data_IF_359044987691
#
_entry.id   IF_359044987691
#
_cell.length_a   1.000
_cell.length_b   1.000
_cell.length_c   1.000
_cell.angle_alpha   90.00
_cell.angle_beta   90.00
_cell.angle_gamma   90.00
#
_symmetry.space_group_name_H-M   'P 1'
#
loop_
_entity.id
_entity.type
_entity.pdbx_description
1 polymer ?
#
# COMPACT_ATOMS: atom_id res chain seq x y z
N UNK A 1 -4.48 39.91 16.95
CA UNK A 1 -3.70 39.10 18.44
C UNK A 1 -3.04 38.02 17.87
N UNK A 2 -1.88 38.21 17.42
CA UNK A 2 -1.09 37.04 17.48
C UNK A 2 -0.69 36.15 18.58
N UNK A 3 -1.86 34.51 18.24
CA UNK A 3 -1.34 33.70 19.05
C UNK A 3 0.31 33.36 19.54
N UNK A 4 0.16 33.35 21.18
CA UNK A 4 1.26 33.05 21.51
C UNK A 4 2.39 31.86 21.31
N UNK A 5 3.97 32.41 20.91
CA UNK A 5 4.40 31.42 20.23
C UNK A 5 4.89 29.94 21.68
N UNK A 6 5.10 29.05 21.87
CA UNK A 6 5.16 28.08 22.26
C UNK A 6 6.38 27.60 22.38
N UNK A 7 6.67 27.70 21.12
CA UNK A 7 8.54 26.99 21.13
C UNK A 7 8.95 27.53 19.78
N UNK A 8 10.15 28.05 19.87
CA UNK A 8 11.15 28.26 18.62
C UNK A 8 11.83 27.23 18.19
N UNK A 9 12.15 26.96 16.27
CA UNK A 9 13.28 26.13 16.61
C UNK A 9 14.24 26.76 15.39
N UNK A 10 15.29 26.50 15.64
CA UNK A 10 16.56 27.09 14.50
C UNK A 10 17.26 26.45 14.01
N UNK A 11 16.47 26.31 12.47
CA UNK A 11 17.12 25.02 11.70
C UNK A 11 18.19 25.80 10.70
N UNK A 12 18.64 26.99 10.62
CA UNK A 12 18.98 27.72 10.01
C UNK A 12 20.97 26.88 9.77
N UNK A 13 21.27 26.69 8.59
CA UNK A 13 22.35 26.40 8.11
C UNK A 13 22.14 24.89 8.08
N UNK A 14 20.68 24.08 8.20
CA UNK A 14 20.37 22.93 7.88
C UNK A 14 19.84 22.71 6.16
N UNK A 15 20.25 21.84 5.71
CA UNK A 15 19.48 21.77 4.35
C UNK A 15 18.55 20.02 4.19
N UNK A 16 17.83 20.49 3.28
CA UNK A 16 16.58 19.20 3.06
C UNK A 16 17.09 17.47 3.66
N UNK A 17 16.39 16.83 4.40
CA UNK A 17 15.33 17.09 4.76
C UNK A 17 15.17 18.04 6.91
N UNK A 18 16.55 18.19 7.08
CA UNK A 18 16.54 18.69 8.16
C UNK A 18 15.75 19.40 9.11
N UNK A 19 15.39 20.77 8.25
CA UNK A 19 13.99 21.52 9.14
C UNK A 19 12.77 21.15 9.12
N UNK A 20 12.32 20.37 8.08
CA UNK A 20 11.13 19.85 8.29
C UNK A 20 11.29 18.14 9.26
N UNK A 21 12.33 17.57 9.67
CA UNK A 21 12.83 16.69 10.53
C UNK A 21 12.49 17.12 12.12
N UNK A 22 13.03 18.48 11.53
CA UNK A 22 13.02 18.92 13.49
C UNK A 22 11.33 19.72 13.48
N UNK A 23 10.70 20.02 12.36
CA UNK A 23 9.56 20.59 12.60
C UNK A 23 8.61 19.68 12.88
N UNK A 24 8.84 18.62 12.27
CA UNK A 24 7.67 16.95 12.60
C UNK A 24 8.03 16.75 13.92
N UNK A 25 9.37 16.34 14.77
CA UNK A 25 9.92 16.40 15.96
C UNK A 25 9.41 17.66 16.90
N UNK A 26 9.34 18.37 16.76
CA UNK A 26 8.97 19.54 17.79
C UNK A 26 7.26 19.44 18.05
N UNK A 27 6.65 19.24 16.80
CA UNK A 27 5.23 19.23 17.13
C UNK A 27 4.69 17.80 17.75
N UNK A 28 5.45 16.73 17.51
CA UNK A 28 4.88 15.72 18.11
C UNK A 28 5.41 15.76 19.99
N UNK A 29 6.57 16.07 20.06
CA UNK A 29 6.82 16.77 21.50
C UNK A 29 5.30 17.90 22.17
N UNK A 30 4.90 18.57 21.27
CA UNK A 30 3.57 19.44 21.77
C UNK A 30 2.12 19.14 21.27
N UNK A 31 2.36 18.15 21.07
CA UNK A 31 0.96 16.91 20.65
C UNK A 31 -0.29 17.45 22.09
N UNK A 32 0.52 17.23 22.59
CA UNK A 32 -0.59 17.41 24.12
C UNK A 32 -0.75 18.38 24.71
N UNK A 33 -0.13 19.80 24.30
CA UNK A 33 -0.16 21.01 24.90
C UNK A 33 -0.88 21.80 23.54
N UNK A 34 -0.95 21.43 22.18
CA UNK A 34 -1.27 22.10 21.36
C UNK A 34 -0.49 23.46 20.89
N UNK A 35 -1.06 24.79 20.39
CA UNK A 35 -0.10 25.84 20.69
C UNK A 35 0.54 26.36 18.95
N UNK A 36 1.66 26.71 18.60
CA UNK A 36 1.98 27.59 17.71
C UNK A 36 3.59 27.42 17.89
N UNK A 37 4.44 27.02 17.18
CA UNK A 37 5.41 26.42 16.53
C UNK A 37 6.15 27.21 15.64
N UNK A 38 7.16 28.16 15.71
CA UNK A 38 8.46 28.90 15.23
C UNK A 38 9.46 28.32 14.92
N UNK A 39 9.50 28.29 13.04
CA UNK A 39 10.38 27.65 12.63
C UNK A 39 11.42 28.45 11.46
N UNK A 40 12.70 28.63 12.28
CA UNK A 40 13.79 29.23 11.32
C UNK A 40 14.41 28.44 10.49
N UNK A 41 14.42 28.42 9.57
CA UNK A 41 15.35 27.49 8.36
C UNK A 41 15.49 28.51 7.18
N UNK A 42 17.07 28.50 6.28
CA UNK A 42 17.64 29.22 5.09
C UNK A 42 17.95 28.02 3.57
N UNK A 43 16.98 26.99 4.05
CA UNK A 43 17.35 25.94 3.30
C UNK A 43 16.35 26.10 1.79
N UNK A 44 16.46 26.27 0.74
CA UNK A 44 15.45 26.65 -0.89
C UNK A 44 14.49 26.35 -0.96
N UNK A 45 14.34 24.70 -0.24
CA UNK A 45 13.27 23.89 -0.72
C UNK A 45 12.59 23.89 0.81
N UNK A 46 12.38 24.62 2.00
CA UNK A 46 11.59 24.62 2.91
C UNK A 46 10.71 25.54 2.82
N UNK A 47 10.29 26.17 2.60
CA UNK A 47 8.80 26.61 1.93
C UNK A 47 8.03 25.76 1.03
N UNK A 48 8.47 24.72 0.23
CA UNK A 48 7.30 23.98 -0.63
C UNK A 48 7.31 22.38 0.25
N UNK A 49 8.13 22.19 1.03
CA UNK A 49 8.38 21.33 1.52
C UNK A 49 7.34 21.26 3.14
N UNK A 50 7.80 22.09 3.60
CA UNK A 50 6.73 22.98 4.92
C UNK A 50 5.39 22.88 4.14
N UNK A 51 4.60 23.65 3.27
CA UNK A 51 3.30 23.70 2.49
C UNK A 51 2.96 22.41 2.55
N UNK A 52 3.96 21.61 1.84
CA UNK A 52 3.56 19.93 1.69
C UNK A 52 3.04 19.14 3.12
N UNK A 53 4.06 19.39 4.09
CA UNK A 53 4.33 18.97 5.47
C UNK A 53 2.69 19.12 6.56
N UNK A 54 2.53 20.79 6.07
CA UNK A 54 1.35 21.22 6.79
C UNK A 54 -0.16 20.36 6.26
N UNK A 55 0.04 20.47 5.16
CA UNK A 55 -1.43 19.60 4.32
C UNK A 55 -1.57 18.30 4.71
N UNK A 56 -0.12 17.97 5.14
CA UNK A 56 -0.53 15.89 5.48
C UNK A 56 -0.57 15.66 6.64
N UNK A 57 0.13 16.76 7.52
CA UNK A 57 0.17 16.12 9.17
C UNK A 57 -1.22 17.16 9.36
N UNK A 58 -1.69 17.91 9.06
CA UNK A 58 -3.11 18.52 9.56
C UNK A 58 -2.83 20.04 10.18
N UNK A 59 -1.34 19.93 10.31
CA UNK A 59 -1.19 21.57 11.44
C UNK A 59 -1.42 22.55 10.26
N UNK A 60 -1.85 23.34 10.51
CA UNK A 60 -2.07 24.89 10.03
C UNK A 60 -0.78 25.66 9.99
N UNK A 61 -0.39 25.56 8.53
CA UNK A 61 0.42 26.64 8.15
C UNK A 61 0.20 28.73 8.54
N UNK A 62 0.28 29.15 9.65
CA UNK A 62 -0.52 30.58 9.76
C UNK A 62 0.40 31.74 9.18
N UNK A 63 1.55 31.60 8.67
CA UNK A 63 2.64 32.78 8.09
C UNK A 63 3.47 32.00 7.57
N UNK A 64 3.93 32.08 6.83
CA UNK A 64 5.37 31.91 5.63
C UNK A 64 6.11 33.40 5.09
N UNK A 65 6.98 33.88 5.81
CA UNK A 65 7.99 35.08 5.29
C UNK A 65 9.24 34.86 5.52
N UNK A 66 10.03 35.45 3.85
CA UNK A 66 11.26 35.47 4.06
C UNK A 66 12.02 36.89 4.65
N UNK A 67 12.98 36.77 5.38
CA UNK A 67 13.93 37.90 5.92
C UNK A 67 15.41 37.47 5.31
N UNK A 68 16.20 38.75 5.23
CA UNK A 68 17.21 38.46 4.63
C UNK A 68 18.33 37.57 5.47
N UNK A 69 17.51 36.53 6.33
CA UNK A 69 18.63 35.38 6.38
C UNK A 69 17.86 34.19 6.30
N UNK A 70 16.96 34.43 5.75
CA UNK A 70 16.37 32.89 5.49
C UNK A 70 14.80 33.02 5.32
N UNK A 71 14.21 31.56 6.16
CA UNK A 71 12.59 31.83 6.45
C UNK A 71 12.32 31.81 7.62
N UNK A 72 11.27 32.28 7.84
CA UNK A 72 10.36 32.43 9.20
C UNK A 72 9.31 31.65 9.25
N UNK A 73 8.53 31.08 9.42
CA UNK A 73 7.33 30.36 9.26
C UNK A 73 6.47 29.89 11.13
N UNK A 74 5.13 30.58 11.28
CA UNK A 74 4.52 29.85 11.94
C UNK A 74 3.45 28.89 11.68
N UNK A 75 3.34 27.78 12.77
CA UNK A 75 2.61 26.40 12.31
C UNK A 75 2.10 26.51 13.45
N UNK A 76 0.21 26.21 13.41
CA UNK A 76 -0.29 25.80 14.81
C UNK A 76 -0.79 24.46 14.63
N UNK A 77 -0.35 23.78 15.71
CA UNK A 77 -0.56 22.42 16.05
C UNK A 77 -1.94 21.78 15.77
N UNK A 78 -2.09 20.50 15.39
CA UNK A 78 -3.48 20.02 15.21
C UNK A 78 -4.18 19.52 16.13
N UNK A 79 -5.09 19.21 17.01
CA UNK A 79 -5.74 18.53 17.85
C UNK A 79 -6.40 17.55 17.45
N UNK A 80 -6.45 16.34 18.21
CA UNK A 80 -7.02 15.24 18.19
C UNK A 80 -8.38 14.76 18.71
N UNK A 81 -9.24 14.74 17.54
CA UNK A 81 -10.76 14.21 18.34
C UNK A 81 -11.44 12.83 18.08
N UNK A 82 -12.10 12.50 19.09
CA UNK A 82 -12.40 10.67 19.10
C UNK A 82 -14.35 11.05 18.63
N UNK A 83 -14.71 9.95 18.38
CA UNK A 83 -15.72 9.69 18.25
C UNK A 83 -16.18 8.35 19.11
N UNK A 84 -17.36 7.98 19.03
CA UNK A 84 -18.07 6.91 20.51
C UNK A 84 -19.09 6.31 19.83
N UNK A 85 -20.11 5.30 20.11
CA UNK A 85 -21.06 4.67 20.15
C UNK A 85 -21.16 3.10 19.74
N UNK A 86 -22.60 2.65 20.45
CA UNK A 86 -22.61 1.36 20.87
C UNK A 86 -23.60 0.88 20.40
N UNK A 87 -24.40 -0.09 20.38
CA UNK A 87 -25.96 -1.16 21.06
C UNK A 87 -26.37 -2.46 20.87
N UNK A 88 -27.26 -3.52 21.40
CA UNK A 88 -27.32 -4.55 22.37
C UNK A 88 -27.05 -5.57 20.78
N UNK A 89 -27.25 -6.91 21.62
CA UNK A 89 -26.67 -8.16 21.24
C UNK A 89 -28.01 -9.34 21.03
N UNK A 90 -28.45 -10.06 19.69
CA UNK A 90 -28.38 -11.04 19.48
C UNK A 90 -27.71 -12.55 19.74
N UNK A 91 -28.39 -13.26 20.65
CA UNK A 91 -26.95 -14.75 20.45
C UNK A 91 -27.18 -15.76 19.77
N UNK A 92 -26.47 -16.43 19.30
CA UNK A 92 -26.47 -17.14 17.83
C UNK A 92 -25.68 -18.66 18.37
N UNK A 93 -25.79 -20.15 18.40
CA UNK A 93 -25.16 -20.63 18.84
C UNK A 93 -24.44 -21.56 17.40
N UNK A 94 -23.00 -21.76 17.81
CA UNK A 94 -21.93 -22.72 17.06
C UNK A 94 -21.65 -23.86 17.64
N UNK A 95 -21.86 -24.92 16.92
CA UNK A 95 -21.28 -26.17 17.89
C UNK A 95 -20.39 -26.81 16.84
N UNK A 96 -19.14 -26.83 17.18
CA UNK A 96 -17.71 -27.22 16.82
C UNK A 96 -17.10 -28.56 17.15
N UNK A 97 -17.96 -29.07 18.33
CA UNK A 97 -17.67 -30.26 18.77
C UNK A 97 -17.13 -31.58 17.47
N UNK A 98 -16.17 -32.25 18.03
CA UNK A 98 -15.53 -33.80 17.03
C UNK A 98 -14.90 -32.93 15.97
N UNK A 99 -14.34 -31.78 15.83
CA UNK A 99 -13.80 -30.93 14.92
C UNK A 99 -12.27 -30.29 15.78
N UNK A 100 -11.36 -30.97 14.10
CA UNK A 100 -9.76 -30.67 14.84
C UNK A 100 -9.21 -28.84 14.12
N UNK A 101 -8.47 -28.27 14.62
CA UNK A 101 -8.34 -27.60 14.61
C UNK A 101 -7.40 -27.75 12.75
N UNK A 102 -7.76 -26.48 11.92
CA UNK A 102 -8.48 -24.93 12.42
C UNK A 102 -9.77 -25.20 11.91
N UNK A 103 -10.78 -26.35 11.71
CA UNK A 103 -12.18 -26.21 11.79
C UNK A 103 -13.20 -25.08 12.59
N UNK A 104 -12.49 -25.76 13.91
CA UNK A 104 -13.53 -24.64 14.89
C UNK A 104 -13.53 -23.14 14.76
N UNK A 105 -12.61 -22.64 14.01
CA UNK A 105 -11.82 -21.09 13.88
C UNK A 105 -12.99 -20.65 12.47
N UNK A 106 -12.68 -21.44 11.51
CA UNK A 106 -13.69 -21.32 10.43
C UNK A 106 -15.23 -21.40 10.18
N UNK A 107 -15.47 -22.13 11.02
CA UNK A 107 -16.75 -21.78 11.29
C UNK A 107 -17.22 -20.96 12.10
N UNK A 108 -16.67 -20.31 13.08
CA UNK A 108 -16.26 -18.83 13.97
C UNK A 108 -16.46 -17.97 12.61
N UNK A 109 -15.55 -18.19 12.04
CA UNK A 109 -15.34 -16.86 11.33
C UNK A 109 -16.80 -17.41 9.94
N UNK A 110 -17.38 -18.18 10.06
CA UNK A 110 -18.26 -17.98 8.99
C UNK A 110 -19.62 -17.49 9.69
N UNK A 111 -20.15 -18.49 11.21
CA UNK A 111 -20.95 -17.62 11.69
C UNK A 111 -20.86 -16.25 12.19
N UNK A 112 -19.73 -15.37 12.32
CA UNK A 112 -19.32 -14.12 12.46
C UNK A 112 -19.31 -13.05 10.95
N UNK A 113 -19.46 -13.97 10.04
CA UNK A 113 -19.99 -12.89 8.87
C UNK A 113 -21.69 -13.52 8.22
N UNK A 114 -21.92 -14.67 8.47
CA UNK A 114 -23.83 -14.73 8.43
C UNK A 114 -24.31 -13.72 9.80
N UNK A 115 -23.69 -13.31 11.17
CA UNK A 115 -24.69 -12.56 11.90
C UNK A 115 -23.77 -11.60 12.60
N UNK A 116 -23.35 -10.58 11.70
CA UNK A 116 -22.34 -9.81 11.93
C UNK A 116 -22.58 -8.97 13.03
N UNK A 117 -23.61 -9.09 13.87
CA UNK A 117 -24.18 -7.94 14.67
C UNK A 117 -25.10 -8.59 15.93
N UNK A 118 -24.58 -10.29 16.18
CA UNK A 118 -24.70 -11.26 17.08
C UNK A 118 -24.08 -12.11 17.34
N UNK A 119 -24.23 -11.74 19.02
CA UNK A 119 -22.62 -12.69 20.18
C UNK A 119 -23.26 -14.08 19.15
N UNK A 120 -21.79 -14.74 19.30
CA UNK A 120 -21.96 -16.12 18.67
C UNK A 120 -21.47 -16.98 20.71
N UNK A 121 -22.27 -18.40 20.40
CA UNK A 121 -21.63 -19.22 21.49
C UNK A 121 -21.32 -20.26 21.06
N UNK A 122 -19.99 -20.15 21.10
CA UNK A 122 -18.87 -21.51 20.10
C UNK A 122 -18.48 -22.92 21.21
N UNK A 123 -19.08 -24.22 20.75
CA UNK A 123 -18.56 -25.01 21.72
C UNK A 123 -18.10 -25.73 20.82
N UNK A 124 -16.40 -26.33 21.63
CA UNK A 124 -15.32 -26.76 20.79
C UNK A 124 -14.62 -27.39 21.76
N UNK A 125 -14.02 -29.16 21.13
CA UNK A 125 -13.73 -29.95 22.20
C UNK A 125 -12.04 -30.02 21.95
N UNK A 126 -11.46 -29.23 20.74
CA UNK A 126 -9.95 -29.46 20.16
C UNK A 126 -9.29 -28.79 21.54
N UNK A 127 -8.22 -28.85 21.37
CA UNK A 127 -7.32 -28.40 22.68
C UNK A 127 -6.64 -27.49 22.52
N UNK A 128 -6.17 -26.87 20.91
CA UNK A 128 -6.06 -25.87 20.42
C UNK A 128 -6.82 -24.38 20.22
N UNK A 129 -8.78 -24.68 20.07
CA UNK A 129 -9.41 -23.94 20.33
C UNK A 129 -9.03 -22.83 21.42
N UNK A 130 -8.76 -23.20 22.21
CA UNK A 130 -8.29 -21.69 23.70
C UNK A 130 -7.47 -20.51 22.73
N UNK A 131 -6.09 -21.18 22.49
CA UNK A 131 -5.50 -19.98 22.13
C UNK A 131 -5.89 -19.20 20.57
N UNK A 132 -6.14 -20.48 19.49
CA UNK A 132 -6.89 -20.19 18.24
C UNK A 132 -8.11 -19.08 18.69
N UNK A 133 -8.98 -19.13 19.65
CA UNK A 133 -10.45 -17.91 19.08
C UNK A 133 -9.49 -17.07 20.24
N UNK A 134 -8.78 -16.61 20.73
CA UNK A 134 -7.94 -15.62 21.61
C UNK A 134 -7.36 -14.64 19.85
N UNK A 135 -6.86 -15.48 19.56
CA UNK A 135 -5.64 -14.88 17.97
C UNK A 135 -6.60 -14.69 17.28
N UNK A 136 -7.72 -15.60 16.99
CA UNK A 136 -9.18 -14.82 15.55
C UNK A 136 -9.54 -13.67 16.12
N UNK A 137 -9.97 -13.49 17.64
CA UNK A 137 -10.65 -12.26 17.88
C UNK A 137 -9.95 -10.93 17.70
N UNK A 138 -8.55 -11.17 17.93
CA UNK A 138 -7.74 -10.12 17.73
C UNK A 138 -7.93 -9.77 16.29
N UNK A 139 -7.35 -11.27 15.62
CA UNK A 139 -7.16 -10.49 14.22
C UNK A 139 -8.34 -10.06 13.27
N UNK A 140 -9.68 -10.37 13.45
CA UNK A 140 -11.14 -10.12 13.50
C UNK A 140 -11.83 -8.95 13.61
N UNK A 141 -11.31 -8.46 14.80
CA UNK A 141 -11.57 -7.45 15.73
C UNK A 141 -13.10 -7.53 16.25
N UNK A 142 -13.12 -8.87 16.72
CA UNK A 142 -14.03 -9.67 17.47
C UNK A 142 -14.24 -9.39 19.42
N UNK A 143 -14.80 -9.20 20.17
CA UNK A 143 -14.85 -9.07 21.19
C UNK A 143 -14.53 -10.85 21.86
N UNK A 144 -13.81 -10.67 22.87
CA UNK A 144 -14.08 -12.52 23.48
C UNK A 144 -14.84 -11.72 24.62
N UNK A 145 -16.24 -12.17 25.06
CA UNK A 145 -16.78 -12.04 26.14
C UNK A 145 -16.27 -12.50 27.03
N UNK A 146 -16.18 -14.21 26.95
CA UNK A 146 -16.02 -14.96 28.02
C UNK A 146 -15.35 -16.31 27.06
N UNK A 147 -15.05 -17.03 28.12
CA UNK A 147 -14.18 -18.80 27.82
C UNK A 147 -14.38 -19.47 29.26
N UNK A 148 -14.64 -20.42 28.67
CA UNK A 148 -14.99 -21.76 30.03
C UNK A 148 -14.57 -22.98 29.17
N UNK A 149 -14.08 -23.62 30.40
CA UNK A 149 -13.86 -25.07 30.06
C UNK A 149 -14.19 -25.83 31.12
N UNK A 150 -15.41 -26.54 30.32
CA UNK A 150 -16.43 -27.81 31.52
C UNK A 150 -16.37 -29.12 30.90
N UNK A 151 -15.99 -30.49 31.41
CA UNK A 151 -16.01 -31.86 30.91
C UNK A 151 -15.11 -31.72 29.67
N UNK A 152 -13.98 -31.06 29.47
CA UNK A 152 -13.54 -31.07 28.30
C UNK A 152 -13.64 -30.68 27.02
N UNK A 153 -14.67 -29.50 27.16
CA UNK A 153 -15.16 -28.61 26.08
C UNK A 153 -15.15 -27.37 26.33
N UNK A 154 -14.43 -26.66 25.33
CA UNK A 154 -14.25 -25.33 25.31
C UNK A 154 -16.03 -24.66 25.39
N UNK A 155 -16.27 -23.46 25.71
CA UNK A 155 -17.49 -22.43 25.91
C UNK A 155 -16.68 -21.10 25.38
N UNK A 156 -17.26 -20.81 24.26
CA UNK A 156 -16.35 -19.17 24.03
C UNK A 156 -17.33 -18.31 23.48
N UNK A 157 -17.99 -16.95 24.17
CA UNK A 157 -18.89 -16.41 23.78
C UNK A 157 -17.90 -15.61 22.93
N UNK A 158 -18.79 -15.32 21.87
CA UNK A 158 -17.37 -13.62 21.05
C UNK A 158 -18.54 -12.89 20.68
N UNK A 159 -18.43 -11.70 20.28
CA UNK A 159 -19.01 -10.69 19.62
C UNK A 159 -18.53 -10.13 18.35
N UNK A 160 -19.19 -10.49 17.49
CA UNK A 160 -18.54 -9.77 16.27
C UNK A 160 -18.45 -8.59 16.06
N UNK A 161 -16.73 -8.07 15.71
CA UNK A 161 -16.99 -6.21 15.33
C UNK A 161 -17.84 -6.51 13.68
N UNK A 162 -18.42 -5.13 14.17
CA UNK A 162 -18.92 -4.75 12.96
C UNK A 162 -18.87 -5.12 11.55
N UNK A 163 -18.75 -5.68 10.71
CA UNK A 163 -18.80 -5.93 9.36
C UNK A 163 -17.22 -5.89 8.77
N UNK A 164 -16.59 -6.68 8.57
CA UNK A 164 -15.53 -6.88 7.33
C UNK A 164 -15.68 -7.30 6.12
N UNK A 165 -16.65 -7.10 5.14
CA UNK A 165 -17.21 -7.57 3.80
C UNK A 165 -15.87 -8.14 3.13
N UNK A 166 -16.05 -9.30 2.66
CA UNK A 166 -15.46 -9.57 1.59
C UNK A 166 -15.73 -10.28 0.22
N UNK A 167 -15.16 -9.51 -1.09
CA UNK A 167 -16.06 -10.05 -2.08
C UNK A 167 -14.30 -10.81 -2.45
N UNK A 168 -14.52 -12.09 -3.28
CA UNK A 168 -13.03 -12.76 -3.00
C UNK A 168 -12.44 -12.83 -4.31
N UNK A 169 -11.25 -12.87 -3.82
CA UNK A 169 -10.48 -14.00 -5.58
C UNK A 169 -10.70 -15.23 -5.80
N UNK A 170 -10.88 -15.37 -7.05
CA UNK A 170 -11.38 -16.98 -7.78
C UNK A 170 -10.27 -17.59 -7.86
N UNK A 171 -10.65 -18.83 -7.86
CA UNK A 171 -10.39 -19.74 -8.49
C UNK A 171 -11.56 -20.72 -8.52
N UNK A 172 -11.57 -21.22 -9.90
CA UNK A 172 -12.54 -21.94 -10.75
C UNK A 172 -13.37 -23.31 -10.06
N UNK A 173 -14.49 -23.46 -9.90
CA UNK A 173 -15.36 -24.63 -9.73
C UNK A 173 -15.72 -25.54 -10.97
N UNK A 174 -16.16 -26.61 -10.86
CA UNK A 174 -16.44 -27.26 -11.86
C UNK A 174 -18.26 -27.50 -12.20
N UNK A 175 -18.30 -28.14 -13.36
CA UNK A 175 -19.37 -28.12 -14.07
C UNK A 175 -20.76 -28.33 -13.61
N UNK A 176 -22.11 -28.27 -14.03
CA UNK A 176 -23.16 -28.68 -13.70
C UNK A 176 -23.98 -28.02 -12.95
N UNK A 177 -25.21 -27.35 -12.42
CA UNK A 177 -26.40 -27.24 -14.01
C UNK A 177 -27.59 -26.30 -13.44
N UNK A 178 -27.87 -25.45 -13.94
CA UNK A 178 -28.73 -24.68 -13.88
C UNK A 178 -29.84 -25.01 -13.52
N UNK A 179 -30.85 -24.41 -12.46
CA UNK A 179 -32.30 -24.07 -11.79
C UNK A 179 -32.61 -23.05 -10.61
N UNK A 180 -32.95 -21.75 -11.42
CA UNK A 180 -34.65 -21.22 -11.85
C UNK A 180 -34.00 -19.84 -12.05
N UNK A 181 -35.52 -19.01 -13.03
CA UNK A 181 -35.69 -19.02 -14.25
C UNK A 181 -35.14 -17.61 -14.97
N UNK A 182 -34.85 -18.31 -16.37
CA UNK A 182 -34.02 -17.31 -17.65
C UNK A 182 -35.35 -15.88 -17.59
N UNK A 183 -34.71 -14.89 -17.25
CA UNK A 183 -35.02 -13.50 -17.84
C UNK A 183 -35.06 -14.09 -19.31
N UNK A 184 -35.96 -14.21 -20.18
CA UNK A 184 -36.38 -14.84 -21.23
C UNK A 184 -35.02 -14.16 -22.25
N UNK A 185 -34.11 -15.18 -22.82
CA UNK A 185 -33.65 -14.88 -24.00
C UNK A 185 -34.25 -14.36 -24.80
N UNK A 186 -33.84 -12.92 -25.93
CA UNK A 186 -34.38 -12.64 -26.60
C UNK A 186 -34.10 -13.67 -27.67
N UNK A 187 -34.86 -13.96 -29.21
CA UNK A 187 -34.99 -15.26 -29.84
C UNK A 187 -33.56 -14.43 -30.47
N UNK A 188 -33.09 -15.51 -31.24
CA UNK A 188 -31.91 -15.41 -32.20
C UNK A 188 -31.99 -14.71 -33.47
N UNK A 189 -32.80 -14.15 -33.25
CA UNK A 189 -33.31 -13.50 -34.88
C UNK A 189 -32.56 -12.12 -34.44
N UNK A 190 -32.52 -11.43 -33.24
CA UNK A 190 -31.92 -10.00 -33.41
C UNK A 190 -29.96 -10.02 -33.08
N UNK A 191 -29.32 -11.00 -33.23
CA UNK A 191 -27.66 -10.66 -33.33
C UNK A 191 -27.13 -11.25 -34.40
N UNK A 192 -26.55 -10.01 -34.96
CA UNK A 192 -25.58 -10.28 -36.36
C UNK A 192 -24.71 -10.52 -35.80
N UNK A 193 -23.49 -11.53 -37.07
CA UNK A 193 -22.31 -11.51 -37.08
C UNK A 193 -21.57 -11.06 -38.15
N UNK A 194 -20.32 -10.46 -37.90
CA UNK A 194 -19.84 -9.78 -39.04
C UNK A 194 -18.42 -10.00 -38.92
N UNK A 195 -18.34 -10.30 -40.31
CA UNK A 195 -16.64 -10.96 -40.40
C UNK A 195 -15.52 -9.98 -41.11
N UNK A 196 -14.96 -9.13 -40.50
CA UNK A 196 -14.32 -7.87 -41.03
C UNK A 196 -12.82 -8.60 -41.56
N UNK A 197 -12.58 -9.72 -41.21
CA UNK A 197 -10.90 -10.46 -42.01
C UNK A 197 -11.46 -10.55 -43.20
N UNK A 198 -12.27 -10.19 -43.86
CA UNK A 198 -13.06 -10.20 -45.31
C UNK A 198 -12.92 -8.77 -45.84
N UNK A 199 -13.18 -8.22 -44.85
CA UNK A 199 -13.49 -6.93 -46.02
C UNK A 199 -11.97 -5.48 -45.55
N UNK A 200 -11.80 -5.09 -46.69
CA UNK A 200 -10.81 -3.84 -46.45
C UNK A 200 -10.67 -2.87 -45.61
N UNK A 201 -9.57 -2.78 -45.07
CA UNK A 201 -9.08 -1.97 -43.93
C UNK A 201 -9.78 -0.53 -43.96
N UNK A 202 -10.18 0.44 -45.06
CA UNK A 202 -10.86 1.11 -45.49
C UNK A 202 -12.43 1.41 -45.29
N UNK A 203 -12.96 0.34 -45.46
CA UNK A 203 -14.51 0.22 -45.22
C UNK A 203 -15.31 -0.63 -44.13
N UNK A 204 -13.96 -1.05 -43.31
CA UNK A 204 -14.68 -1.64 -42.15
C UNK A 204 -15.55 -0.90 -41.71
N UNK A 205 -15.29 0.12 -41.47
CA UNK A 205 -15.89 1.24 -40.25
C UNK A 205 -17.55 1.02 -40.67
N UNK A 206 -17.42 1.45 -42.23
CA UNK A 206 -18.65 1.76 -42.62
C UNK A 206 -19.53 0.39 -42.73
N UNK A 207 -18.94 -0.75 -42.51
CA UNK A 207 -19.72 -1.81 -42.62
C UNK A 207 -20.33 -2.08 -41.15
N UNK A 208 -19.70 -1.61 -39.88
CA UNK A 208 -20.40 -1.34 -38.76
C UNK A 208 -21.28 -0.57 -38.23
N UNK A 209 -21.35 0.79 -39.61
CA UNK A 209 -22.60 1.65 -38.90
C UNK A 209 -23.27 1.03 -40.34
N UNK A 210 -23.47 0.42 -41.03
CA UNK A 210 -24.51 -0.16 -41.75
C UNK A 210 -25.13 -1.43 -40.73
N UNK A 211 -24.33 -2.02 -40.47
CA UNK A 211 -25.23 -3.29 -39.51
C UNK A 211 -26.04 -2.69 -38.81
N UNK A 212 -25.40 -1.49 -38.19
CA UNK A 212 -25.13 -1.15 -36.54
C UNK A 212 -27.29 0.25 -36.80
N UNK A 213 -27.49 0.16 -38.52
CA UNK A 213 -28.50 0.92 -38.87
C UNK A 213 -29.23 0.09 -38.57
N UNK A 214 -29.21 -1.36 -38.88
CA UNK A 214 -30.79 -2.31 -38.96
C UNK A 214 -31.15 -2.19 -37.64
N UNK A 215 -32.15 -2.19 -37.42
CA UNK A 215 -32.70 -2.01 -36.00
C UNK A 215 -33.17 -2.71 -35.57
N UNK A 216 -33.64 -4.17 -36.32
CA UNK A 216 -33.65 -5.44 -36.04
C UNK A 216 -32.59 -6.17 -35.13
N UNK A 217 -31.65 -5.44 -35.10
CA UNK A 217 -29.83 -5.84 -34.94
C UNK A 217 -30.01 -5.44 -33.51
N UNK A 218 -29.94 -6.19 -32.08
CA UNK A 218 -29.42 -5.97 -30.96
C UNK A 218 -28.17 -5.78 -30.33
N UNK A 219 -27.49 -7.03 -31.42
CA UNK A 219 -26.03 -7.28 -30.97
C UNK A 219 -25.29 -8.12 -31.78
N UNK A 220 -23.96 -7.51 -32.00
CA UNK A 220 -23.25 -7.69 -33.00
C UNK A 220 -22.14 -8.06 -32.73
N UNK A 221 -21.73 -9.13 -33.57
CA UNK A 221 -20.28 -10.31 -33.21
C UNK A 221 -19.85 -9.78 -34.04
N UNK A 222 -18.38 -9.21 -33.67
CA UNK A 222 -17.32 -8.96 -34.98
C UNK A 222 -16.13 -10.04 -34.96
N UNK A 223 -16.13 -10.40 -36.28
CA UNK A 223 -15.02 -11.83 -36.19
C UNK A 223 -13.64 -10.53 -37.14
N UNK A 224 -12.40 -10.78 -36.85
CA UNK A 224 -11.41 -10.64 -36.86
C UNK A 224 -9.98 -11.04 -36.89
N UNK A 225 -9.41 -11.34 -37.48
CA UNK A 225 -8.17 -11.94 -37.57
C UNK A 225 -7.32 -10.75 -37.16
N UNK A 226 -7.75 -9.94 -38.00
CA UNK A 226 -6.56 -8.54 -37.63
C UNK A 226 -7.13 -7.84 -36.52
N UNK A 227 -5.85 -7.65 -35.34
CA UNK A 227 -5.84 -6.86 -34.02
C UNK A 227 -5.61 -5.45 -34.09
N UNK A 228 -5.02 -4.63 -35.14
CA UNK A 228 -4.79 -3.58 -35.24
C UNK A 228 -6.44 -2.65 -35.55
N UNK A 229 -7.03 -3.05 -35.68
CA UNK A 229 -8.73 -2.64 -35.95
C UNK A 229 -9.64 -2.59 -34.45
N UNK A 230 -8.83 -3.38 -33.11
CA UNK A 230 -9.29 -3.07 -31.77
C UNK A 230 -9.19 -1.65 -30.98
N UNK A 231 -8.06 -0.34 -31.48
CA UNK A 231 -8.54 0.73 -31.46
C UNK A 231 -9.50 1.69 -31.69
N UNK A 232 -9.81 1.31 -33.17
CA UNK A 232 -10.45 1.60 -34.01
C UNK A 232 -12.18 1.05 -33.71
N UNK A 233 -12.20 0.08 -33.22
CA UNK A 233 -13.79 -0.78 -33.16
C UNK A 233 -13.98 -0.15 -31.89
N UNK A 234 -12.91 -0.18 -30.82
CA UNK A 234 -13.37 0.59 -29.43
C UNK A 234 -14.13 1.99 -29.28
N UNK A 235 -13.03 2.62 -30.20
CA UNK A 235 -13.60 3.83 -30.52
C UNK A 235 -14.67 4.33 -31.36
N UNK A 236 -15.17 3.39 -32.14
CA UNK A 236 -16.61 2.95 -32.64
C UNK A 236 -17.62 3.00 -31.90
N UNK A 237 -17.43 2.12 -31.04
CA UNK A 237 -18.51 1.94 -30.01
C UNK A 237 -18.39 3.10 -28.65
N UNK A 238 -17.59 3.66 -28.62
CA UNK A 238 -17.65 4.85 -27.83
C UNK A 238 -18.29 6.02 -28.54
N UNK A 239 -18.53 6.37 -29.53
CA UNK A 239 -18.59 7.36 -30.49
C UNK A 239 -20.27 7.11 -31.00
N UNK A 240 -20.58 5.60 -31.31
CA UNK A 240 -22.16 4.95 -31.56
C UNK A 240 -22.89 5.19 -30.26
N UNK A 241 -22.11 5.01 -28.98
CA UNK A 241 -22.49 5.01 -27.49
C UNK A 241 -23.01 3.37 -27.19
N UNK A 242 -22.49 2.64 -28.14
CA UNK A 242 -22.33 1.30 -28.10
C UNK A 242 -21.71 0.51 -26.47
N UNK A 243 -22.53 -0.69 -26.28
CA UNK A 243 -21.25 -1.13 -25.20
C UNK A 243 -20.95 -2.65 -25.88
N UNK A 244 -19.63 -2.04 -25.68
CA UNK A 244 -18.44 -3.24 -25.91
C UNK A 244 -18.44 -4.45 -24.54
N UNK A 245 -19.22 -5.13 -24.72
CA UNK A 245 -19.60 -6.62 -23.97
C UNK A 245 -18.18 -7.44 -23.93
N UNK A 246 -17.28 -7.49 -24.96
CA UNK A 246 -16.31 -8.21 -24.81
C UNK A 246 -15.16 -7.85 -26.00
N UNK A 247 -14.20 -7.64 -26.12
CA UNK A 247 -13.04 -8.36 -26.58
C UNK A 247 -12.29 -8.78 -26.65
N UNK A 248 -12.00 -9.47 -27.52
CA UNK A 248 -11.32 -10.75 -26.95
C UNK A 248 -9.89 -11.10 -27.71
N UNK A 249 -8.60 -10.99 -26.81
CA UNK A 249 -7.70 -11.35 -27.62
C UNK A 249 -7.26 -12.51 -28.14
N UNK A 250 -7.27 -13.13 -28.03
CA UNK A 250 -7.44 -14.87 -28.90
C UNK A 250 -9.04 -15.31 -28.93
N UNK A 251 -8.72 -15.94 -30.87
CA UNK A 251 -9.74 -16.80 -31.49
C UNK A 251 -10.22 -15.70 -32.43
N UNK A 252 -11.04 -16.18 -33.79
CA UNK A 252 -11.80 -15.42 -34.49
C UNK A 252 -12.71 -14.72 -33.99
N UNK A 253 -13.53 -14.49 -32.94
CA UNK A 253 -14.40 -13.52 -32.86
C UNK A 253 -13.53 -12.44 -31.91
N UNK A 254 -13.33 -11.69 -32.50
CA UNK A 254 -12.64 -10.47 -31.92
C UNK A 254 -13.69 -9.52 -30.51
N UNK A 255 -14.60 -9.32 -31.06
CA UNK A 255 -15.93 -8.45 -30.14
C UNK A 255 -17.05 -8.76 -30.46
N UNK A 256 -17.45 -8.64 -28.94
CA UNK A 256 -19.32 -8.69 -28.96
C UNK A 256 -19.87 -7.93 -28.51
N UNK A 257 -20.67 -6.53 -28.97
CA UNK A 257 -21.33 -5.37 -28.53
C UNK A 257 -22.76 -5.58 -28.58
N UNK A 258 -23.44 -4.82 -27.88
CA UNK A 258 -25.15 -4.25 -28.10
C UNK A 258 -24.70 -3.37 -28.09
N UNK A 259 -26.00 -2.83 -29.53
CA UNK A 259 -26.35 -1.77 -29.69
C UNK A 259 -27.03 -0.86 -29.03
N UNK A 260 -26.31 0.44 -28.86
CA UNK A 260 -27.28 1.56 -28.13
C UNK A 260 -28.72 1.88 -29.26
N UNK A 261 -29.50 1.41 -29.08
CA UNK A 261 -31.34 1.91 -29.27
C UNK A 261 -31.23 3.12 -28.73
N UNK A 262 -31.59 4.15 -30.16
CA UNK A 262 -32.19 5.55 -29.78
C UNK A 262 -33.51 6.16 -29.30
N UNK A 263 -33.42 5.56 -27.91
CA UNK A 263 -34.53 5.69 -27.11
C UNK A 263 -34.42 7.31 -25.78
N UNK A 264 -34.56 8.15 -26.45
CA UNK A 264 -34.10 9.43 -25.42
C UNK A 264 -32.94 10.06 -24.44
N UNK A 265 -32.79 11.13 -24.58
CA UNK A 265 -31.68 11.65 -23.67
C UNK A 265 -32.05 11.42 -22.12
N UNK A 266 -31.63 10.21 -21.51
CA UNK A 266 -31.39 10.43 -20.25
C UNK A 266 -29.99 11.44 -20.52
N UNK A 267 -30.01 12.49 -19.71
CA UNK A 267 -28.75 13.28 -19.16
C UNK A 267 -27.54 12.27 -18.95
N UNK A 268 -27.17 10.46 -18.66
CA UNK A 268 -26.06 10.37 -18.41
C UNK A 268 -24.44 11.18 -19.47
N UNK A 269 -24.84 12.14 -18.53
CA UNK A 269 -23.48 13.24 -18.50
C UNK A 269 -22.58 11.83 -18.08
N UNK A 270 -21.46 11.48 -18.00
CA UNK A 270 -20.73 10.36 -17.67
C UNK A 270 -20.56 11.99 -16.84
N UNK A 271 -20.91 12.16 -15.17
CA UNK A 271 -20.38 12.40 -14.17
C UNK A 271 -19.46 11.96 -13.54
N UNK A 272 -18.55 11.64 -14.23
CA UNK A 272 -17.19 11.70 -13.31
C UNK A 272 -17.17 12.79 -12.47
N UNK A 273 -17.54 11.75 -10.96
CA UNK A 273 -17.65 12.34 -9.55
C UNK A 273 -16.23 13.00 -9.71
N UNK A 274 -16.43 14.57 -9.73
CA UNK A 274 -15.75 15.14 -9.12
C UNK A 274 -15.75 15.05 -8.02
N UNK A 275 -15.05 14.30 -6.78
CA UNK A 275 -15.36 13.98 -5.31
C UNK A 275 -16.54 14.47 -5.28
N UNK A 276 -16.94 12.87 -5.09
CA UNK A 276 -17.97 12.10 -4.08
C UNK A 276 -16.60 11.50 -3.51
N UNK A 277 -15.54 12.16 -2.12
CA UNK A 277 -15.11 11.83 -1.21
C UNK A 277 -15.35 9.84 -1.20
N UNK A 278 -14.77 9.51 -2.21
CA UNK A 278 -14.26 8.04 -1.61
C UNK A 278 -13.88 8.19 0.34
N UNK A 279 -14.87 7.62 0.82
CA UNK A 279 -14.78 7.29 2.41
C UNK A 279 -12.85 7.83 2.52
N UNK A 280 -12.43 8.67 2.60
CA UNK A 280 -11.10 9.00 2.77
C UNK A 280 -10.18 7.77 4.09
N UNK A 281 -9.16 7.07 3.47
CA UNK A 281 -8.98 6.12 4.53
C UNK A 281 -8.67 6.76 5.73
N UNK A 282 -9.56 6.73 6.81
CA UNK A 282 -9.37 7.64 8.03
C UNK A 282 -8.30 7.15 8.99
N UNK A 283 -7.05 6.79 8.39
CA UNK A 283 -5.74 6.46 9.08
C UNK A 283 -4.74 7.35 8.20
N UNK A 284 -3.41 6.79 8.68
CA UNK A 284 -2.34 7.29 8.19
C UNK A 284 -1.65 6.77 6.84
N UNK A 285 -1.62 7.92 5.70
CA UNK A 285 -1.25 7.39 4.91
C UNK A 285 -0.07 6.67 4.85
N UNK A 286 0.23 5.63 4.05
CA UNK A 286 1.28 4.44 3.56
C UNK A 286 1.73 5.07 2.54
N UNK A 287 3.17 4.46 2.94
CA UNK A 287 4.90 4.58 1.91
C UNK A 287 5.42 3.41 2.05
N UNK A 288 5.76 2.75 0.47
CA UNK A 288 6.43 1.39 0.72
C UNK A 288 7.65 1.83 -0.50
N UNK A 289 8.97 1.17 0.30
CA UNK A 289 9.53 1.65 -0.59
C UNK A 289 10.73 0.15 -1.15
N UNK A 290 10.65 0.07 -2.14
CA UNK A 290 11.96 -1.33 -2.50
C UNK A 290 13.31 -0.74 -2.95
N UNK A 291 14.02 -1.35 -1.62
CA UNK A 291 15.54 -1.17 -1.72
C UNK A 291 16.36 -1.61 -2.55
N UNK A 292 16.88 -1.37 -3.74
CA UNK A 292 17.37 -2.39 -4.51
C UNK A 292 18.89 -2.88 -4.73
N UNK A 293 19.29 -1.39 -5.16
CA UNK A 293 20.53 -0.94 -4.99
C UNK A 293 21.60 -0.57 -3.90
N UNK A 294 22.70 -1.05 -4.10
CA UNK A 294 23.76 -0.63 -3.41
C UNK A 294 24.87 0.61 -3.32
N UNK A 295 24.54 1.74 -4.76
CA UNK A 295 25.13 2.64 -4.90
C UNK A 295 24.51 3.65 -3.44
N UNK A 296 25.31 4.44 -3.23
CA UNK A 296 25.35 5.63 -2.36
C UNK A 296 24.43 6.11 -2.38
N UNK A 297 24.48 6.92 -3.88
CA UNK A 297 23.67 7.95 -3.86
C UNK A 297 22.06 7.66 -4.45
N UNK A 298 21.58 6.14 -4.41
CA UNK A 298 20.16 5.77 -4.45
C UNK A 298 19.74 5.06 -3.17
N UNK A 299 20.98 4.82 -2.26
CA UNK A 299 20.56 4.94 -0.98
C UNK A 299 20.44 6.33 -0.15
N UNK A 300 20.93 7.24 -0.84
CA UNK A 300 20.64 8.73 -0.03
C UNK A 300 19.41 8.87 -0.67
N UNK A 301 19.04 9.10 -1.52
CA UNK A 301 17.99 9.37 -2.56
C UNK A 301 16.73 8.57 -1.50
N UNK A 302 16.65 6.74 -1.84
CA UNK A 302 16.00 5.77 -0.68
C UNK A 302 15.81 6.64 0.76
N UNK A 303 16.78 6.76 1.52
CA UNK A 303 16.55 7.10 2.76
C UNK A 303 15.92 9.07 3.39
N UNK A 304 16.34 9.95 2.10
CA UNK A 304 15.94 11.28 1.91
C UNK A 304 14.11 11.16 1.85
N UNK A 305 13.37 9.94 0.71
CA UNK A 305 12.74 10.18 0.63
C UNK A 305 11.42 9.52 2.01
N UNK A 306 12.35 8.03 2.39
CA UNK A 306 11.64 7.84 3.43
C UNK A 306 11.29 8.65 4.61
N UNK A 307 12.55 9.39 4.81
CA UNK A 307 12.81 10.52 5.82
C UNK A 307 11.66 11.43 5.65
N UNK A 308 11.51 11.80 5.04
CA UNK A 308 10.36 12.80 3.90
C UNK A 308 9.20 12.35 4.19
N UNK A 309 8.72 11.19 3.61
CA UNK A 309 7.46 10.56 3.81
C UNK A 309 7.00 10.15 5.49
N UNK A 310 7.96 9.89 6.51
CA UNK A 310 7.84 9.96 7.94
C UNK A 310 7.31 11.22 8.41
N UNK A 311 8.37 12.12 8.09
CA UNK A 311 8.12 13.37 8.50
C UNK A 311 6.27 14.10 8.18
N UNK A 312 5.95 13.52 6.87
CA UNK A 312 5.12 13.98 6.61
C UNK A 312 3.69 13.14 7.11
N UNK A 313 3.63 12.12 7.84
CA UNK A 313 2.86 11.67 9.05
C UNK A 313 2.56 10.45 8.34
N UNK A 314 3.59 10.30 7.42
CA UNK A 314 3.00 8.78 6.53
C UNK A 314 3.33 7.32 7.46
N UNK A 315 3.23 6.51 7.47
CA UNK A 315 3.43 4.92 7.84
C UNK A 315 4.76 4.44 7.01
N UNK A 316 5.67 4.50 6.97
CA UNK A 316 6.74 4.29 6.17
C UNK A 316 7.51 2.99 6.15
N UNK A 317 7.33 1.94 5.24
CA UNK A 317 8.08 0.35 5.21
C UNK A 317 8.83 0.64 4.09
N UNK A 318 10.04 0.37 4.33
CA UNK A 318 11.59 0.49 3.71
C UNK A 318 11.94 -1.19 3.55
N UNK A 319 11.50 -2.07 2.13
CA UNK A 319 12.12 -2.94 2.15
C UNK A 319 13.53 -3.39 1.23
N UNK A 320 14.26 -3.79 2.40
CA UNK A 320 15.97 -4.11 2.08
C UNK A 320 15.99 -5.59 1.21
N UNK A 321 16.38 -5.35 -0.29
CA UNK A 321 16.78 -6.98 -0.45
C UNK A 321 17.58 -6.64 -1.51
N UNK A 322 18.13 -7.65 -2.28
CA UNK A 322 19.43 -7.81 -2.73
C UNK A 322 20.71 -6.79 -2.56
N UNK A 323 20.97 -5.82 -3.24
CA UNK A 323 21.89 -5.44 -2.74
C UNK A 323 22.15 -4.16 -1.55
N UNK A 324 20.96 -3.52 -2.02
CA UNK A 324 20.43 -3.10 -0.57
C UNK A 324 20.68 -3.62 0.83
N UNK A 325 20.47 -4.82 1.01
CA UNK A 325 20.59 -5.68 2.44
C UNK A 325 21.85 -4.87 2.79
N UNK A 326 22.72 -4.65 2.17
CA UNK A 326 24.17 -4.54 2.79
C UNK A 326 24.14 -3.04 3.39
N UNK A 327 23.50 -2.30 3.52
CA UNK A 327 23.01 -0.86 4.32
C UNK A 327 22.69 -1.40 5.12
N UNK A 328 21.84 -2.51 5.82
CA UNK A 328 21.89 -2.63 6.90
C UNK A 328 22.79 -3.64 8.11
N UNK A 329 24.18 -3.56 7.30
CA UNK A 329 24.92 -4.56 8.11
C UNK A 329 25.67 -3.58 9.31
N UNK A 330 25.55 -3.98 10.22
CA UNK A 330 26.40 -3.43 11.49
C UNK A 330 28.05 -3.61 11.05
N UNK A 331 28.73 -2.81 12.24
CA UNK A 331 30.20 -2.84 12.07
C UNK A 331 30.58 -4.03 12.70
N UNK A 332 29.64 -4.59 13.94
CA UNK A 332 30.11 -5.55 14.58
C UNK A 332 28.87 -6.70 14.87
N UNK A 333 29.35 -7.34 15.09
CA UNK A 333 28.05 -8.98 14.98
C UNK A 333 26.83 -8.35 16.13
N UNK A 334 26.13 -8.48 15.51
CA UNK A 334 24.46 -8.43 16.69
C UNK A 334 24.62 -9.60 17.56
N UNK A 335 24.76 -9.40 19.02
CA UNK A 335 25.10 -10.15 19.93
C UNK A 335 23.57 -10.97 20.33
N UNK A 336 22.52 -10.55 20.13
CA UNK A 336 21.25 -10.80 20.03
C UNK A 336 20.76 -12.15 19.46
N UNK A 337 21.66 -12.36 18.42
CA UNK A 337 21.71 -13.37 17.56
C UNK A 337 22.83 -13.90 17.56
N UNK A 338 22.44 -16.16 17.74
CA UNK A 338 22.66 -17.05 17.58
C UNK A 338 23.91 -16.65 16.15
N UNK A 339 24.80 -17.61 16.26
CA UNK A 339 26.00 -17.95 15.09
C UNK A 339 24.93 -19.33 13.85
N UNK A 340 25.06 -18.58 13.03
CA UNK A 340 24.19 -19.65 11.62
C UNK A 340 24.89 -20.23 11.01
N UNK A 341 24.53 -21.21 10.45
CA UNK A 341 25.39 -21.78 9.49
C UNK A 341 25.28 -20.91 8.11
N UNK A 342 26.32 -20.85 7.19
CA UNK A 342 26.63 -20.67 6.33
C UNK A 342 27.87 -21.25 5.49
N UNK A 343 27.59 -21.14 4.06
CA UNK A 343 28.67 -22.21 3.19
C UNK A 343 29.91 -21.11 3.40
N UNK A 344 30.49 -22.19 2.55
CA UNK A 344 31.90 -21.25 2.10
C UNK A 344 31.68 -20.47 1.51
N UNK A 345 31.07 -20.79 0.08
CA UNK A 345 30.74 -19.46 -0.78
C UNK A 345 30.04 -18.43 -0.55
N UNK A 346 29.21 -18.72 0.21
CA UNK A 346 28.66 -17.41 1.22
C UNK A 346 29.14 -16.73 2.00
N UNK A 347 30.13 -17.33 2.41
CA UNK A 347 30.98 -16.22 3.68
C UNK A 347 32.02 -15.48 2.80
N UNK A 348 32.55 -16.35 1.29
CA UNK A 348 33.59 -15.61 0.91
C UNK A 348 32.88 -14.51 0.20
N UNK A 349 31.28 -14.76 -0.46
CA UNK A 349 30.58 -13.62 -1.15
C UNK A 349 30.43 -12.51 -0.33
N UNK A 350 29.98 -13.06 1.40
CA UNK A 350 29.52 -11.98 2.55
C UNK A 350 30.70 -10.61 2.63
N UNK A 351 32.11 -11.60 2.28
CA UNK A 351 33.00 -10.53 2.86
C UNK A 351 33.50 -9.93 1.57
N UNK A 352 33.01 -10.08 0.25
CA UNK A 352 33.56 -9.14 -0.85
C UNK A 352 32.53 -8.01 -0.79
N UNK A 353 31.52 -8.39 -0.30
CA UNK A 353 30.50 -6.80 -0.30
C UNK A 353 30.70 -6.07 0.27
N UNK A 354 29.81 -4.40 0.53
CA UNK A 354 29.99 -3.25 1.52
C UNK A 354 29.17 -3.89 2.70
N UNK A 355 29.68 -3.11 3.32
CA UNK A 355 29.09 -3.68 4.82
C UNK A 355 28.76 -2.02 5.60
N UNK A 356 27.63 -1.96 5.74
CA UNK A 356 26.82 -0.92 6.74
C UNK A 356 26.84 0.79 5.62
N UNK A 357 26.44 1.78 6.78
CA UNK A 357 26.07 2.98 5.81
C UNK A 357 27.24 3.39 5.30
N UNK A 358 28.26 3.61 6.06
CA UNK A 358 29.95 3.70 5.94
C UNK A 358 30.73 4.02 5.03
N UNK A 359 30.43 2.53 4.31
CA UNK A 359 30.86 1.86 3.46
C UNK A 359 30.49 1.79 1.75
N UNK A 360 29.71 2.45 1.20
CA UNK A 360 28.99 2.33 0.30
C UNK A 360 29.57 2.99 -0.87
N UNK A 361 29.78 2.22 -2.12
CA UNK A 361 30.34 3.35 -3.46
C UNK A 361 29.59 4.18 -4.11
N UNK A 362 30.00 4.88 -4.76
CA UNK A 362 29.03 5.81 -5.51
C UNK A 362 28.74 4.65 -6.98
N UNK A 363 27.79 4.44 -7.66
CA UNK A 363 27.42 3.51 -8.11
C UNK A 363 28.00 4.56 -9.94
N UNK A 364 27.58 6.05 -9.84
CA UNK A 364 29.34 6.61 -11.01
C UNK A 364 29.93 7.38 -10.39
N UNK A 365 30.85 7.71 -11.01
CA UNK A 365 32.16 8.60 -11.00
C UNK A 365 32.53 8.36 -9.57
N UNK A 366 33.20 6.65 -9.37
CA UNK A 366 33.51 6.58 -7.69
C UNK A 366 35.12 6.65 -8.22
N UNK A 367 36.01 6.59 -9.45
CA UNK A 367 37.61 6.53 -9.41
C UNK A 367 38.20 5.68 -8.07
N UNK A 368 37.73 5.11 -7.87
CA UNK A 368 38.24 3.76 -6.86
C UNK A 368 38.01 4.76 -5.54
N UNK A 369 37.28 5.38 -5.28
CA UNK A 369 36.81 6.02 -3.94
C UNK A 369 36.62 7.32 -3.57
N UNK A 370 37.93 7.86 -4.64
CA UNK A 370 37.83 9.61 -4.33
C UNK A 370 36.51 10.20 -4.96
N UNK A 371 35.84 10.05 -6.22
CA UNK A 371 34.57 10.40 -6.38
C UNK A 371 33.51 10.19 -4.93
N UNK A 372 33.79 9.12 -4.11
CA UNK A 372 32.60 9.29 -3.01
C UNK A 372 33.38 10.12 -1.80
N UNK A 373 34.82 10.26 -1.89
CA UNK A 373 35.09 11.33 -0.50
C UNK A 373 35.15 12.46 -1.28
N UNK A 374 35.11 13.20 -2.70
CA UNK A 374 34.66 14.69 -2.86
C UNK A 374 33.16 14.21 -2.43
N UNK A 375 32.42 13.17 -2.87
CA UNK A 375 30.85 14.14 -2.75
C UNK A 375 30.18 14.08 -0.70
N UNK A 376 31.13 13.25 0.24
CA UNK A 376 31.19 13.59 1.32
C UNK A 376 31.66 14.17 1.31
N UNK A 377 32.64 15.26 1.48
CA UNK A 377 33.42 16.67 1.28
C UNK A 377 32.18 17.88 0.95
N UNK A 378 31.60 18.02 -0.23
CA UNK A 378 30.49 18.34 -0.35
C UNK A 378 29.43 18.30 0.43
N UNK A 379 28.76 17.02 0.91
CA UNK A 379 27.62 17.53 1.68
C UNK A 379 27.84 17.56 3.49
N UNK A 380 28.98 17.63 3.28
CA UNK A 380 29.72 18.37 4.48
C UNK A 380 29.66 20.14 4.76
N UNK A 381 30.06 20.28 3.87
CA UNK A 381 30.32 21.42 3.59
C UNK A 381 28.48 22.43 3.57
N UNK A 382 27.92 21.35 2.79
CA UNK A 382 26.27 21.86 2.66
C UNK A 382 25.49 21.14 4.07
N UNK A 383 26.50 20.80 4.93
CA UNK A 383 25.47 20.28 6.06
C UNK A 383 24.41 19.55 5.88
N UNK A 384 24.27 18.54 4.61
CA UNK A 384 23.54 17.69 4.31
C UNK A 384 23.75 16.12 5.11
N UNK A 385 22.50 15.73 5.92
CA UNK A 385 22.69 14.16 6.28
C UNK A 385 23.72 13.27 6.04
N UNK A 386 24.08 12.63 6.07
CA UNK A 386 24.91 11.07 5.76
C UNK A 386 23.80 10.14 5.96
N UNK A 387 24.15 8.73 5.18
CA UNK A 387 23.53 7.44 5.26
C UNK A 387 23.83 7.42 6.51
N UNK A 388 24.31 7.13 7.68
CA UNK A 388 24.08 6.84 9.09
C UNK A 388 23.35 7.71 10.04
N UNK A 389 23.10 9.27 9.57
CA UNK A 389 22.49 10.33 10.04
C UNK A 389 20.89 9.96 9.70
N UNK A 390 20.69 9.55 8.87
CA UNK A 390 19.40 9.79 7.65
C UNK A 390 18.71 8.00 8.07
N UNK A 391 19.38 6.99 8.67
CA UNK A 391 18.94 5.68 9.09
C UNK A 391 19.07 5.95 10.50
N UNK A 392 19.47 7.09 11.58
CA UNK A 392 19.43 6.91 12.86
C UNK A 392 17.91 7.95 13.06
N UNK A 393 17.35 8.84 12.24
CA UNK A 393 16.63 9.59 12.16
C UNK A 393 15.40 8.64 11.05
N UNK A 394 15.30 7.94 10.45
CA UNK A 394 14.07 7.17 10.43
C UNK A 394 14.01 6.08 11.59
N UNK A 395 14.81 5.45 12.53
CA UNK A 395 14.42 4.96 13.31
C UNK A 395 13.55 5.72 14.30
N UNK A 396 14.15 6.83 14.26
CA UNK A 396 13.17 7.80 15.49
C UNK A 396 11.95 8.16 15.01
N UNK A 397 11.92 7.78 13.72
CA UNK A 397 9.88 8.16 13.42
C UNK A 397 9.71 6.64 13.25
N UNK A 398 9.74 6.30 13.88
CA UNK A 398 9.80 4.48 13.05
C UNK A 398 9.43 4.02 12.21
N UNK A 399 9.68 4.49 11.03
CA UNK A 399 10.20 3.66 9.88
C UNK A 399 10.77 2.31 9.99
N UNK A 400 9.37 1.59 9.17
CA UNK A 400 9.81 -0.05 9.59
C UNK A 400 10.47 -0.44 8.71
N UNK A 401 11.77 -1.23 9.11
CA UNK A 401 12.77 -1.89 8.31
C UNK A 401 12.23 -3.38 7.69
N UNK A 402 12.42 -3.45 6.55
CA UNK A 402 12.48 -5.20 6.49
C UNK A 402 13.30 -5.67 5.54
N UNK A 403 14.32 -6.63 6.22
CA UNK A 403 14.99 -7.39 5.14
C UNK A 403 14.63 -8.27 4.88
N UNK A 404 14.85 -8.50 3.33
CA UNK A 404 14.66 -9.54 2.60
C UNK A 404 14.90 -10.83 3.15
N UNK A 405 14.74 -12.19 3.57
CA UNK A 405 14.57 -13.27 4.00
C UNK A 405 15.60 -14.29 2.59
N UNK A 406 15.47 -13.95 1.92
CA UNK A 406 15.71 -14.74 0.62
C UNK A 406 16.59 -14.56 0.08
N UNK A 407 17.23 -12.78 0.42
CA UNK A 407 18.26 -12.24 -0.03
C UNK A 407 19.08 -12.29 0.57
N UNK A 408 19.00 -12.46 2.20
CA UNK A 408 19.93 -12.93 2.86
C UNK A 408 20.41 -14.66 3.01
N UNK A 409 19.60 -15.10 2.82
CA UNK A 409 20.25 -16.44 2.41
C UNK A 409 21.06 -16.88 1.40
N UNK A 410 20.56 -16.35 -0.16
CA UNK A 410 21.53 -16.50 -1.31
C UNK A 410 23.17 -15.47 -1.17
N UNK A 411 22.78 -14.33 -0.18
CA UNK A 411 23.78 -13.38 0.12
C UNK A 411 25.03 -14.00 1.47
N UNK A 412 24.74 -15.05 2.22
CA UNK A 412 25.13 -15.39 3.38
C UNK A 412 25.33 -14.88 4.50
N UNK A 413 24.33 -13.44 4.86
CA UNK A 413 24.08 -11.99 5.41
C UNK A 413 22.92 -13.29 6.10
N UNK A 414 23.64 -13.30 7.71
CA UNK A 414 22.79 -14.06 8.46
C UNK A 414 22.56 -12.64 9.56
N UNK A 415 21.30 -12.97 10.66
CA UNK A 415 21.09 -12.04 11.32
C UNK A 415 21.73 -11.41 12.53
N UNK A 416 23.03 -12.11 12.27
CA UNK A 416 24.08 -11.59 13.85
C UNK A 416 24.67 -10.80 13.12
N UNK A 417 24.84 -10.94 11.46
CA UNK A 417 25.32 -9.56 10.59
C UNK A 417 24.76 -8.39 10.40
N UNK A 418 23.78 -7.61 10.70
CA UNK A 418 23.19 -7.07 11.03
C UNK A 418 22.74 -5.77 11.81
N UNK A 419 22.71 -4.33 11.55
CA UNK A 419 22.26 -4.03 13.14
C UNK A 419 20.63 -3.92 13.85
N UNK A 420 21.39 -4.05 15.12
CA UNK A 420 20.02 -4.48 15.97
C UNK A 420 18.98 -3.05 15.57
N UNK A 421 18.57 -2.54 14.86
CA UNK A 421 17.83 -1.97 14.58
C UNK A 421 16.33 -2.22 15.42
N UNK A 422 15.49 -1.46 16.03
CA UNK A 422 14.53 -1.51 16.84
C UNK A 422 13.10 -2.17 15.66
N UNK A 423 12.86 -1.05 14.84
CA UNK A 423 12.05 -1.65 13.43
C UNK A 423 12.14 -2.68 12.61
N UNK A 424 13.22 -3.25 12.65
CA UNK A 424 13.71 -4.21 12.16
C UNK A 424 13.33 -5.45 11.77
N UNK A 425 12.65 -5.55 11.42
CA UNK A 425 11.60 -7.12 10.70
C UNK A 425 12.63 -7.97 9.66
N UNK A 426 12.13 -9.13 9.31
CA UNK A 426 12.45 -9.98 8.60
C UNK A 426 11.72 -10.86 7.29
N UNK A 427 11.24 -10.16 6.26
CA UNK A 427 10.43 -10.41 5.32
C UNK A 427 10.79 -11.23 4.52
N UNK A 428 9.88 -12.22 3.95
CA UNK A 428 10.04 -12.37 2.50
C UNK A 428 8.84 -11.38 1.20
N UNK A 429 9.09 -11.83 -0.13
CA UNK A 429 8.69 -11.47 -0.72
C UNK A 429 6.79 -10.65 -0.60
N UNK A 430 6.11 -12.10 0.33
CA UNK A 430 4.72 -12.15 0.23
C UNK A 430 4.45 -10.27 1.50
N UNK A 431 5.52 -10.49 2.16
CA UNK A 431 5.49 -9.09 2.72
C UNK A 431 5.32 -7.87 2.81
N UNK A 432 6.23 -7.87 1.42
CA UNK A 432 6.83 -7.05 0.93
C UNK A 432 5.12 -6.34 -0.06
N UNK A 433 4.96 -7.37 -0.75
CA UNK A 433 3.56 -7.18 -1.88
C UNK A 433 2.47 -6.87 -0.98
N UNK A 434 2.16 -7.04 0.13
CA UNK A 434 0.98 -6.78 1.21
C UNK A 434 1.08 -5.51 1.74
N UNK A 435 2.36 -4.49 1.68
CA UNK A 435 2.55 -4.09 2.04
C UNK A 435 2.65 -2.88 1.04
N UNK A 436 2.99 -2.90 0.07
CA UNK A 436 2.75 -2.55 -1.17
C UNK A 436 1.61 -2.09 -1.56
N UNK A 437 0.46 -3.09 -1.67
CA UNK A 437 -0.49 -3.38 -1.99
C UNK A 437 -1.48 -2.20 -1.37
N UNK A 438 -0.92 -2.42 0.15
CA UNK A 438 -1.80 -1.37 1.43
C UNK A 438 -1.46 0.10 1.01
N UNK A 439 -0.08 0.31 0.55
CA UNK A 439 0.44 1.54 0.69
C UNK A 439 -0.43 2.20 -1.04
N UNK A 440 -0.34 3.78 -0.11
CA UNK A 440 -1.08 4.81 -1.11
C UNK A 440 0.57 5.44 -1.91
N UNK A 441 1.93 5.17 -1.63
CA UNK A 441 2.89 5.51 -1.98
C UNK A 441 3.59 3.82 -2.47
N UNK A 442 4.11 3.78 -3.37
CA UNK A 442 5.46 2.72 -3.64
C UNK A 442 6.05 3.44 -4.87
N UNK A 443 7.38 3.15 -3.93
CA UNK A 443 8.67 3.44 -5.03
C UNK A 443 9.77 2.35 -5.11
N UNK A 444 10.95 2.50 -6.28
CA UNK A 444 11.53 1.62 -5.81
C UNK A 444 12.95 2.15 -6.20
N UNK A 445 14.28 2.06 -5.24
CA UNK A 445 15.48 2.76 -5.42
C UNK A 445 17.01 1.55 -5.77
#
# INVERSE_FOLDING_TARGET
MTAPISQTIDCRGQQCPGPILATARAVRELADSGGTLEVLADDAAFPLDLRSWCRSSGSELLSLTADGRGHRALVRIAQPSEPEVSVESLCVRVDCRSMECPQPILEVARAARREPNAELEVLADDEAFELDIVSWCRSARAELVELEREGGVFRARIRPGGAVGVAPAGSLPPVMAPSTPLASRPSADETARLDLGVIPEERRVAELDRTAADTSITRLVVMSPDRRFNARLAQWCVDGEHELVSLSGSGPVLAEIELARRARPSPSHAIVPVGADLPARVGPKEATLLVLHNDKEALLAAMLVANGAAAQGMNVTVFFTFWGLNLLRGDLPNPVHAHQRVTWAQRLFKWLMPRGPRRQSLGKLNFGGMGSGMLNQLMRQKKIMDLPELLEAAQEQRVRFIACTMSMDVMGITKRDLHPYETLEYGGVATFVESAQAADLSLVF
#
